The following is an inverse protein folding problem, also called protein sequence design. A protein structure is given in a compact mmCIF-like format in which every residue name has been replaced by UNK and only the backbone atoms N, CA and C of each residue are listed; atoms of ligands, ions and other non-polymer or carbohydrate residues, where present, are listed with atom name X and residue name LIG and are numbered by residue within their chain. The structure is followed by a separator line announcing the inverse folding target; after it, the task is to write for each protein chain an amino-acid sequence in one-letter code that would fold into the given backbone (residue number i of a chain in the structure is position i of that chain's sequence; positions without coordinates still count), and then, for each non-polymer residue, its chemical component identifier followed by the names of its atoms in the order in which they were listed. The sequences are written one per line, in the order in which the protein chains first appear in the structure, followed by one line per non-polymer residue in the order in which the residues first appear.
data_IF_256210331889
#
_entry.id   IF_256210331889
#
_cell.length_a   1.000
_cell.length_b   1.000
_cell.length_c   1.000
_cell.angle_alpha   90.00
_cell.angle_beta   90.00
_cell.angle_gamma   90.00
#
_symmetry.space_group_name_H-M   'P 1'
#
loop_
_entity.id
_entity.type
_entity.pdbx_description
1 polymer ?
#
# COMPACT_ATOMS: atom_id res chain seq x y z
N UNK A 1 -6.84 6.24 -14.65
CA UNK A 1 -5.62 6.21 -14.13
C UNK A 1 -5.34 5.37 -12.98
N UNK A 2 -4.45 4.60 -12.56
CA UNK A 2 -3.98 3.78 -11.13
C UNK A 2 -3.07 4.68 -10.86
N UNK A 3 -3.30 4.68 -9.52
CA UNK A 3 -1.95 5.63 -8.71
C UNK A 3 -1.71 4.70 -7.56
N UNK A 4 -0.66 4.55 -7.13
CA UNK A 4 0.26 4.37 -6.11
C UNK A 4 0.05 5.39 -5.00
N UNK A 5 -0.71 5.32 -3.85
CA UNK A 5 -0.79 6.67 -2.86
C UNK A 5 0.23 5.88 -1.45
N UNK A 6 1.01 6.89 -1.47
CA UNK A 6 1.98 7.16 -0.24
C UNK A 6 1.04 7.42 0.48
N UNK A 7 1.25 6.73 2.08
CA UNK A 7 0.05 7.18 3.36
C UNK A 7 0.94 7.20 4.45
N UNK A 8 2.76 6.91 4.08
CA UNK A 8 3.49 7.16 5.73
C UNK A 8 3.89 8.18 5.79
N UNK A 9 3.51 7.91 7.58
CA UNK A 9 3.38 9.29 8.61
C UNK A 9 2.13 9.90 8.25
N UNK A 10 1.49 9.63 7.48
CA UNK A 10 -0.62 10.37 7.31
C UNK A 10 -1.62 9.46 8.30
N UNK A 11 -2.27 10.45 9.12
CA UNK A 11 -3.92 9.94 9.55
C UNK A 11 -4.42 9.01 8.75
N UNK A 12 -5.04 7.55 9.10
CA UNK A 12 -6.15 7.41 8.31
C UNK A 12 -7.26 6.95 9.11
N UNK A 13 -8.47 7.47 9.07
CA UNK A 13 -9.27 7.33 9.69
C UNK A 13 -10.61 6.32 9.17
N UNK A 14 -10.54 4.87 9.60
CA UNK A 14 -11.93 3.35 9.24
C UNK A 14 -13.12 4.26 10.22
N UNK A 15 -14.46 4.45 9.39
CA UNK A 15 -15.67 4.26 10.01
C UNK A 15 -15.98 2.74 9.63
N UNK A 16 -16.67 1.99 10.84
CA UNK A 16 -16.80 0.41 10.62
C UNK A 16 -15.83 -0.32 10.86
N UNK A 17 -16.24 -1.46 11.25
CA UNK A 17 -15.34 -2.75 11.99
C UNK A 17 -15.90 -3.93 10.95
N UNK A 18 -16.85 -3.68 10.55
CA UNK A 18 -17.34 -4.79 9.74
C UNK A 18 -16.64 -5.65 8.67
N UNK A 19 -16.92 -6.40 7.97
CA UNK A 19 -15.77 -7.20 6.98
C UNK A 19 -15.36 -6.30 6.04
N UNK A 20 -15.87 -4.70 5.37
CA UNK A 20 -15.40 -3.67 5.02
C UNK A 20 -14.50 -3.30 5.36
N UNK A 21 -14.52 -2.89 6.42
CA UNK A 21 -13.90 -1.84 7.85
C UNK A 21 -12.63 -2.94 7.67
N UNK A 22 -12.71 -4.08 8.19
CA UNK A 22 -11.79 -5.05 7.99
C UNK A 22 -10.75 -4.93 6.82
N UNK A 23 -10.86 -5.41 5.72
CA UNK A 23 -10.42 -5.39 4.43
C UNK A 23 -9.43 -4.13 4.37
N UNK A 24 -10.48 -3.29 4.54
CA UNK A 24 -9.43 -1.65 4.42
C UNK A 24 -8.34 -1.51 5.60
N UNK A 25 -8.71 -1.95 7.01
CA UNK A 25 -7.46 -2.08 8.10
C UNK A 25 -6.23 -2.83 7.21
N UNK A 26 -6.74 -4.26 6.98
CA UNK A 26 -5.64 -4.94 6.61
C UNK A 26 -5.10 -4.42 5.26
N UNK A 27 -5.32 -3.72 4.28
CA UNK A 27 -4.68 -3.26 3.47
C UNK A 27 -3.70 -1.77 4.38
N UNK A 28 -4.27 -1.29 4.72
CA UNK A 28 -3.14 0.38 5.13
C UNK A 28 -2.43 -0.43 6.35
N UNK A 29 -2.40 -1.34 6.97
CA UNK A 29 -1.61 -1.70 8.14
C UNK A 29 0.03 -2.11 7.08
N UNK A 30 0.28 -2.32 5.94
CA UNK A 30 1.09 -2.13 4.98
C UNK A 30 1.82 -1.28 4.71
N UNK A 31 1.21 -0.04 4.59
CA UNK A 31 1.34 1.34 4.35
C UNK A 31 2.38 2.28 5.02
N UNK A 32 2.56 2.34 6.31
CA UNK A 32 3.31 2.66 7.33
C UNK A 32 2.45 4.18 7.73
N UNK A 33 1.38 4.29 7.90
CA UNK A 33 0.35 4.88 8.33
C UNK A 33 -0.08 5.25 9.88
N UNK A 34 -0.50 5.70 9.84
CA UNK A 34 -1.52 6.41 11.42
C UNK A 34 -2.88 5.85 11.57
N UNK A 35 -3.32 4.71 11.99
CA UNK A 35 -4.36 4.49 11.43
C UNK A 35 -5.45 4.65 12.61
N UNK A 36 -6.85 4.97 12.38
CA UNK A 36 -7.75 4.88 13.96
C UNK A 36 -9.17 4.30 13.41
N UNK A 37 -9.47 3.09 14.17
CA UNK A 37 -10.61 2.65 13.37
C UNK A 37 -12.26 3.23 14.57
N UNK A 38 -12.86 3.62 14.19
CA UNK A 38 -14.25 4.17 15.15
C UNK A 38 -15.36 3.33 14.72
N UNK A 39 -16.03 2.89 15.39
CA UNK A 39 -17.09 1.95 15.88
C UNK A 39 -17.99 1.53 16.76
N UNK A 40 -19.20 1.25 16.61
CA UNK A 40 -20.20 1.21 17.67
C UNK A 40 -19.76 -0.66 18.14
N UNK A 41 -19.69 -1.05 17.30
CA UNK A 41 -19.00 -3.08 17.39
C UNK A 41 -17.48 -3.04 17.26
N UNK A 42 -17.35 -4.34 18.03
CA UNK A 42 -15.64 -4.59 17.68
C UNK A 42 -15.97 -6.06 16.93
N UNK A 43 -14.58 -6.14 15.75
CA UNK A 43 -14.53 -6.82 15.22
C UNK A 43 -13.09 -8.00 15.94
N UNK A 44 -13.05 -9.17 15.93
CA UNK A 44 -12.44 -9.46 17.23
C UNK A 44 -10.60 -9.23 16.36
N UNK A 45 -10.25 -8.90 15.16
CA UNK A 45 -9.20 -8.66 14.28
C UNK A 45 -8.70 -7.81 14.30
N UNK A 46 -9.70 -6.57 14.73
CA UNK A 46 -9.67 -5.43 15.06
C UNK A 46 -8.92 -5.05 16.50
N UNK A 47 -9.56 -5.38 17.14
CA UNK A 47 -9.65 -6.12 19.11
C UNK A 47 -8.39 -6.18 19.10
N UNK A 48 -7.80 -6.80 18.36
CA UNK A 48 -5.98 -8.15 18.69
C UNK A 48 -5.40 -6.84 17.81
N UNK A 49 -5.43 -6.14 16.67
CA UNK A 49 -4.22 -4.88 16.09
C UNK A 49 -4.25 -4.07 16.97
N UNK A 50 -5.85 -3.38 17.59
CA UNK A 50 -5.59 -2.54 18.75
C UNK A 50 -4.74 -2.87 20.02
N UNK A 51 -4.74 -3.98 20.34
CA UNK A 51 -4.07 -4.72 21.61
C UNK A 51 -2.44 -4.21 21.03
N UNK A 52 -1.91 -4.95 19.89
CA UNK A 52 -0.89 -5.06 19.32
C UNK A 52 -0.39 -3.44 18.88
N UNK A 53 -0.97 -2.22 19.56
CA UNK A 53 -0.36 -0.80 19.36
C UNK A 53 -0.29 -0.59 17.73
N UNK A 54 -0.93 -1.57 16.88
CA UNK A 54 -0.99 -1.33 15.37
C UNK A 54 -2.06 0.02 14.63
N UNK A 55 -3.46 -0.60 15.57
CA UNK A 55 -3.93 0.86 15.34
C UNK A 55 -4.54 1.12 16.85
N UNK A 56 -5.16 2.48 16.61
CA UNK A 56 -5.97 2.99 17.33
C UNK A 56 -7.45 2.45 17.56
N UNK A 57 -8.32 1.90 18.35
CA UNK A 57 -9.75 1.67 17.97
C UNK A 57 -10.65 2.74 19.24
N UNK A 58 -11.75 3.21 18.51
CA UNK A 58 -12.73 3.98 19.48
C UNK A 58 -14.40 3.35 19.20
N UNK A 59 -14.29 2.65 20.47
CA UNK A 59 -15.61 1.99 20.76
C UNK A 59 -17.11 3.52 20.88
N UNK A 60 -17.38 3.85 19.32
CA UNK A 60 -18.05 4.79 19.40
C UNK A 60 -19.20 4.52 18.30
N UNK A 61 -20.84 4.80 18.99
CA UNK A 61 -21.60 4.60 18.10
C UNK A 61 -21.94 6.21 17.72
N UNK A 62 -21.98 6.37 16.24
CA UNK A 62 -21.67 7.93 15.51
C UNK A 62 -23.07 8.00 14.80
N UNK A 63 -23.77 8.99 14.88
CA UNK A 63 -24.89 9.36 14.17
C UNK A 63 -24.73 10.64 13.32
N UNK A 64 -23.36 11.21 13.56
CA UNK A 64 -23.13 12.35 12.04
C UNK A 64 -21.71 12.47 11.81
N UNK A 65 -21.06 12.96 11.09
CA UNK A 65 -19.58 13.75 11.10
C UNK A 65 -18.92 14.50 11.81
N UNK A 66 -19.42 14.87 12.73
CA UNK A 66 -19.09 15.93 13.40
C UNK A 66 -17.18 15.57 14.82
N UNK A 67 -17.53 14.29 15.05
CA UNK A 67 -16.32 13.74 15.18
C UNK A 67 -14.87 14.46 14.29
N UNK A 68 -14.99 14.05 13.05
CA UNK A 68 -13.89 13.92 12.44
C UNK A 68 -13.06 15.52 12.65
N UNK A 69 -14.07 16.43 12.98
CA UNK A 69 -13.54 17.96 13.14
C UNK A 69 -12.07 18.00 13.87
N UNK A 70 -12.08 16.79 15.15
CA UNK A 70 -11.23 16.52 16.03
C UNK A 70 -9.77 16.03 15.70
N UNK A 71 -9.94 15.71 14.40
CA UNK A 71 -8.98 14.79 13.32
C UNK A 71 -8.31 15.70 12.28
N UNK A 72 -7.34 15.74 11.63
CA UNK A 72 -6.94 16.25 10.53
C UNK A 72 -6.50 15.11 9.72
N UNK A 73 -7.68 13.89 9.12
CA UNK A 73 -7.22 12.88 8.30
C UNK A 73 -6.37 13.34 6.69
N UNK A 74 -6.13 12.60 6.37
CA UNK A 74 -5.09 12.65 5.04
C UNK A 74 -6.18 11.54 4.12
N UNK A 75 -7.15 10.72 4.77
CA UNK A 75 -7.88 9.67 4.21
C UNK A 75 -8.96 9.15 5.24
N UNK A 76 -10.08 9.39 4.84
CA UNK A 76 -11.15 8.48 5.50
C UNK A 76 -12.42 7.78 4.81
N UNK A 77 -12.21 6.62 5.07
CA UNK A 77 -13.09 5.77 4.76
C UNK A 77 -14.29 5.18 5.55
N UNK A 78 -15.21 5.55 5.01
CA UNK A 78 -16.47 5.28 5.51
C UNK A 78 -16.83 3.81 4.91
N UNK A 79 -17.37 3.00 6.28
CA UNK A 79 -17.34 1.29 5.52
C UNK A 79 -18.76 0.74 6.66
N UNK A 80 -19.76 1.65 6.78
CA UNK A 80 -20.20 1.26 7.79
C UNK A 80 -21.55 0.58 7.07
N UNK A 81 -22.84 -0.04 7.59
CA UNK A 81 -23.92 -0.48 6.62
C UNK A 81 -25.30 0.82 6.71
N UNK A 82 -24.51 1.87 7.44
CA UNK A 82 -25.66 3.48 7.54
C UNK A 82 -25.21 4.05 6.22
N UNK A 83 -25.58 3.84 5.02
CA UNK A 83 -25.74 4.79 3.57
C UNK A 83 -25.73 6.34 4.36
N UNK A 84 -26.38 7.02 4.66
CA UNK A 84 -26.70 8.52 5.20
C UNK A 84 -25.84 8.77 5.76
N UNK A 85 -25.20 7.98 7.32
CA UNK A 85 -24.05 8.25 7.70
C UNK A 85 -22.76 8.16 6.49
N UNK A 86 -22.73 7.37 6.14
CA UNK A 86 -21.49 6.80 5.04
C UNK A 86 -21.23 8.44 4.07
N UNK A 87 -22.22 8.92 3.88
CA UNK A 87 -22.36 10.18 2.82
C UNK A 87 -22.19 11.64 3.62
N UNK A 88 -22.54 11.84 4.88
CA UNK A 88 -22.17 12.60 5.55
C UNK A 88 -20.74 12.56 5.96
N UNK A 89 -20.23 11.51 5.93
CA UNK A 89 -18.67 10.93 6.66
C UNK A 89 -17.93 11.85 5.45
N UNK A 90 -17.95 11.47 4.20
CA UNK A 90 -17.60 11.82 2.93
C UNK A 90 -17.68 13.14 2.65
N UNK A 91 -19.07 13.81 2.64
CA UNK A 91 -19.45 15.28 2.51
C UNK A 91 -18.12 16.07 3.94
N UNK A 92 -17.85 15.48 4.67
CA UNK A 92 -17.29 16.08 5.77
C UNK A 92 -16.04 15.73 5.62
N UNK A 93 -14.95 15.03 5.46
CA UNK A 93 -14.38 14.41 4.94
C UNK A 93 -13.78 15.63 3.44
N UNK A 94 -14.28 15.86 2.78
CA UNK A 94 -14.07 16.32 1.67
C UNK A 94 -14.30 18.12 2.16
N UNK A 95 -15.32 19.03 2.66
CA UNK A 95 -14.82 20.24 3.42
C UNK A 95 -13.60 20.53 4.05
N UNK A 96 -13.06 19.19 4.33
CA UNK A 96 -11.69 18.68 5.66
C UNK A 96 -10.84 19.15 4.45
N UNK A 97 -10.52 18.72 3.16
CA UNK A 97 -9.83 18.34 2.14
C UNK A 97 -8.83 17.46 2.58
N UNK A 98 -9.82 16.27 2.84
CA UNK A 98 -9.19 15.04 3.09
C UNK A 98 -9.71 14.24 1.58
N UNK A 99 -8.95 13.00 1.16
CA UNK A 99 -9.72 11.97 0.35
C UNK A 99 -10.67 11.40 1.14
N UNK A 100 -11.62 10.89 0.20
CA UNK A 100 -12.80 10.31 1.37
C UNK A 100 -13.36 9.13 -0.01
N UNK A 101 -13.67 7.79 0.51
CA UNK A 101 -14.12 6.78 0.32
C UNK A 101 -15.41 6.47 1.38
N UNK A 102 -16.81 5.71 0.34
CA UNK A 102 -17.66 5.20 1.07
C UNK A 102 -17.41 3.50 0.33
N UNK A 103 -17.57 2.59 1.23
CA UNK A 103 -17.68 1.27 0.88
C UNK A 103 -18.63 0.56 -0.13
N UNK A 104 -20.18 1.71 -0.03
CA UNK A 104 -21.59 1.17 -0.37
C UNK A 104 -21.62 2.54 -1.88
N UNK A 105 -20.87 3.59 -2.19
CA UNK A 105 -20.89 4.40 -2.96
C UNK A 105 -20.07 4.70 -3.77
N UNK A 106 -19.32 4.12 -5.18
CA UNK A 106 -18.34 4.46 -5.77
C UNK A 106 -18.95 6.20 -6.14
N UNK A 107 -19.49 6.18 -6.57
CA UNK A 107 -19.88 8.14 -7.25
C UNK A 107 -19.57 9.24 -6.13
N UNK A 108 -19.79 8.91 -4.87
CA UNK A 108 -19.25 9.88 -3.60
C UNK A 108 -18.15 10.06 -3.55
N UNK A 109 -17.18 8.50 -4.13
CA UNK A 109 -15.46 8.63 -3.33
C UNK A 109 -14.63 8.98 -4.15
N UNK A 110 -13.81 9.68 -3.67
CA UNK A 110 -12.70 9.92 -4.56
C UNK A 110 -11.82 9.34 -5.39
N UNK A 111 -11.99 7.83 -4.98
CA UNK A 111 -11.14 6.75 -5.48
C UNK A 111 -11.56 5.55 -5.48
N UNK A 112 -11.37 4.56 -6.38
CA UNK A 112 -11.49 3.11 -6.22
C UNK A 112 -10.64 2.29 -5.58
N UNK A 113 -11.30 1.44 -4.74
CA UNK A 113 -9.81 0.43 -4.73
C UNK A 113 -9.64 -0.81 -6.09
N UNK A 114 -8.90 -1.04 -6.80
CA UNK A 114 -8.80 -1.94 -7.71
C UNK A 114 -8.77 -3.11 -6.87
N UNK A 115 -8.97 -4.56 -7.72
CA UNK A 115 -8.29 -5.55 -7.57
C UNK A 115 -6.97 -6.09 -7.44
N UNK A 116 -6.32 -6.24 -6.52
CA UNK A 116 -5.02 -5.88 -6.31
C UNK A 116 -3.85 -7.19 -6.51
N UNK A 117 -2.88 -7.52 -6.60
CA UNK A 117 -1.96 -9.15 -6.70
C UNK A 117 -1.26 -8.02 -5.98
N UNK A 118 -0.81 -9.19 -4.65
CA UNK A 118 0.48 -9.29 -4.03
C UNK A 118 1.42 -10.30 -3.83
N UNK A 119 2.38 -10.10 -4.63
CA UNK A 119 3.65 -10.99 -4.76
C UNK A 119 4.71 -10.55 -3.78
N UNK A 120 5.09 -11.58 -3.27
CA UNK A 120 6.32 -11.82 -2.04
C UNK A 120 6.13 -10.17 -1.61
N UNK A 121 5.30 -9.39 -0.70
CA UNK A 121 5.15 -8.05 -0.51
C UNK A 121 6.40 -7.16 -0.92
N UNK A 122 6.52 -7.32 -2.27
CA UNK A 122 7.51 -6.95 -3.27
C UNK A 122 6.82 -5.92 -4.51
N UNK A 123 6.45 -7.05 -5.46
CA UNK A 123 5.16 -6.41 -6.31
C UNK A 123 3.79 -6.72 -6.35
N UNK A 124 3.34 -5.50 -6.92
CA UNK A 124 1.66 -5.02 -6.97
C UNK A 124 1.60 -4.53 -8.05
N UNK A 125 0.28 -5.23 -8.54
CA UNK A 125 -0.77 -5.12 -9.68
C UNK A 125 -2.15 -4.93 -9.74
N UNK A 126 -2.78 -4.04 -10.13
CA UNK A 126 -3.72 -3.61 -10.01
C UNK A 126 -4.77 -4.01 -11.29
N UNK A 127 -5.68 -4.56 -11.04
CA UNK A 127 -6.91 -4.66 -11.83
C UNK A 127 -7.85 -3.94 -12.29
N UNK A 128 -8.67 -3.17 -12.71
CA UNK A 128 -9.44 -2.41 -12.59
C UNK A 128 -10.08 -2.30 -13.79
N UNK A 129 -11.82 -2.55 -14.12
CA UNK A 129 -12.76 -2.61 -14.85
C UNK A 129 -13.22 -0.80 -14.38
N UNK A 130 -12.62 0.28 -14.17
CA UNK A 130 -13.25 1.63 -14.40
C UNK A 130 -14.75 1.37 -13.84
N UNK A 131 -15.04 0.25 -12.51
CA UNK A 131 -16.26 0.50 -11.54
C UNK A 131 -17.45 -0.42 -12.61
N UNK A 132 -16.89 -0.75 -13.74
CA UNK A 132 -17.68 -1.55 -14.77
C UNK A 132 -18.23 -2.97 -14.73
N UNK A 133 -17.01 -3.68 -13.86
CA UNK A 133 -17.55 -5.34 -13.57
C UNK A 133 -16.79 -5.81 -12.33
N UNK A 134 -17.28 -5.67 -11.30
CA UNK A 134 -16.06 -6.11 -10.09
C UNK A 134 -16.00 -7.73 -10.21
N UNK A 135 -17.15 -8.46 -10.99
CA UNK A 135 -16.44 -9.59 -10.70
C UNK A 135 -15.65 -10.13 -11.58
N UNK A 136 -15.77 -9.46 -13.57
CA UNK A 136 -14.42 -9.31 -13.95
C UNK A 136 -13.26 -9.28 -13.76
N UNK A 137 -13.43 -8.28 -12.78
CA UNK A 137 -11.73 -7.52 -12.48
C UNK A 137 -11.42 -8.70 -11.63
N UNK A 138 -12.10 -9.28 -10.43
CA UNK A 138 -11.99 -10.70 -9.85
C UNK A 138 -11.34 -11.93 -11.08
N UNK A 139 -12.34 -12.34 -11.36
CA UNK A 139 -11.45 -13.34 -12.79
C UNK A 139 -10.10 -12.82 -13.08
N UNK A 140 -10.08 -11.39 -14.12
CA UNK A 140 -9.00 -11.55 -14.59
C UNK A 140 -8.00 -11.74 -13.53
N UNK A 141 -8.09 -10.95 -12.22
CA UNK A 141 -7.20 -10.91 -10.72
C UNK A 141 -6.92 -12.28 -11.08
N UNK A 142 -7.19 -13.07 -10.97
CA UNK A 142 -7.35 -14.73 -10.23
C UNK A 142 -5.82 -15.52 -11.70
N UNK A 143 -6.48 -15.05 -12.74
CA UNK A 143 -5.80 -15.66 -14.03
C UNK A 143 -4.73 -14.88 -14.02
N UNK A 144 -4.64 -13.18 -13.84
CA UNK A 144 -3.01 -13.18 -13.81
C UNK A 144 -2.27 -13.12 -12.53
N UNK A 145 -2.60 -13.33 -11.51
CA UNK A 145 -2.04 -14.38 -10.35
C UNK A 145 -1.40 -15.08 -10.62
N UNK A 146 -2.05 -16.43 -11.09
CA UNK A 146 -1.48 -17.15 -11.30
C UNK A 146 -0.17 -17.49 -12.59
N UNK A 147 -0.71 -16.58 -13.34
CA UNK A 147 0.66 -16.02 -14.67
C UNK A 147 1.81 -15.43 -13.80
N UNK A 148 1.86 -14.67 -13.05
CA UNK A 148 2.60 -13.73 -12.80
C UNK A 148 3.29 -14.64 -11.02
N UNK A 149 3.05 -15.48 -10.53
CA UNK A 149 3.44 -16.43 -9.79
C UNK A 149 4.27 -17.32 -10.40
N UNK A 150 3.86 -18.07 -11.68
CA UNK A 150 5.05 -18.44 -12.65
C UNK A 150 6.12 -17.87 -13.10
N UNK A 151 6.20 -16.97 -13.38
CA UNK A 151 6.66 -15.99 -14.19
C UNK A 151 7.86 -14.77 -13.15
N UNK A 152 7.46 -14.35 -12.33
CA UNK A 152 8.10 -13.78 -11.29
C UNK A 152 8.93 -14.89 -10.22
N UNK A 153 10.40 -14.55 -10.65
CA UNK A 153 10.81 -15.54 -9.78
C UNK A 153 11.41 -14.95 -8.50
N UNK A 154 12.09 -16.10 -7.43
CA UNK A 154 12.85 -15.38 -6.23
C UNK A 154 14.19 -14.54 -6.63
N UNK A 155 14.83 -14.52 -7.54
CA UNK A 155 15.85 -14.35 -8.00
C UNK A 155 14.81 -12.54 -8.14
N UNK A 156 14.24 -12.44 -8.90
CA UNK A 156 13.38 -10.89 -9.54
C UNK A 156 13.33 -10.11 -7.84
N UNK A 157 12.48 -10.87 -7.35
CA UNK A 157 12.45 -10.12 -5.67
C UNK A 157 13.19 -9.90 -5.07
N UNK A 158 14.30 -10.54 -5.12
CA UNK A 158 15.58 -9.99 -4.75
C UNK A 158 16.18 -8.61 -5.45
N UNK A 159 16.46 -8.82 -6.23
CA UNK A 159 16.92 -8.27 -7.30
C UNK A 159 16.05 -6.72 -7.28
N UNK A 160 15.05 -6.50 -7.06
CA UNK A 160 13.96 -5.88 -6.83
C UNK A 160 14.73 -4.74 -5.40
N UNK A 161 14.79 -5.90 -4.21
CA UNK A 161 15.28 -5.76 -2.75
C UNK A 161 16.47 -4.70 -3.24
N UNK A 162 16.95 -5.46 -4.14
CA UNK A 162 18.51 -5.03 -4.08
C UNK A 162 18.45 -3.73 -5.28
N UNK A 163 17.90 -3.38 -5.75
CA UNK A 163 17.57 -1.97 -6.16
C UNK A 163 17.74 -0.86 -5.50
N UNK A 164 16.50 -1.21 -4.19
CA UNK A 164 16.24 -0.48 -3.43
C UNK A 164 17.46 0.39 -2.66
N UNK A 165 18.06 -1.03 -1.76
CA UNK A 165 19.38 -0.91 -1.09
C UNK A 165 20.40 -0.18 -1.88
N UNK A 166 20.75 -0.56 -3.94
CA UNK A 166 21.94 -0.08 -4.49
C UNK A 166 21.23 1.51 -4.49
N UNK A 167 20.01 2.05 -4.37
CA UNK A 167 19.38 3.44 -5.12
C UNK A 167 19.64 4.41 -3.54
N UNK A 168 19.24 3.78 -2.50
CA UNK A 168 19.66 4.35 -1.27
C UNK A 168 21.72 4.68 -1.40
N UNK A 169 22.23 3.77 -1.05
CA UNK A 169 23.79 3.96 -1.27
C UNK A 169 24.61 5.06 -2.38
N UNK A 170 23.58 4.66 -4.06
CA UNK A 170 23.78 5.26 -4.75
C UNK A 170 23.78 6.85 -4.47
N UNK A 171 22.60 7.61 -4.07
CA UNK A 171 22.37 8.53 -3.69
C UNK A 171 23.14 9.22 -2.57
N UNK A 172 23.99 8.86 -1.54
CA UNK A 172 25.14 8.98 -0.79
C UNK A 172 26.14 9.81 -1.14
N UNK A 173 26.47 9.35 -2.86
CA UNK A 173 27.74 9.37 -3.41
C UNK A 173 27.46 9.52 -4.82
N UNK A 174 26.89 9.41 -5.72
CA UNK A 174 26.81 10.01 -7.26
C UNK A 174 25.51 11.49 -7.02
N UNK A 175 26.52 12.60 -7.43
CA UNK A 175 25.08 13.75 -7.45
C UNK A 175 24.37 13.58 -8.23
N UNK A 176 24.47 13.02 -10.02
CA UNK A 176 23.71 13.52 -10.57
C UNK A 176 22.74 12.56 -10.78
N UNK A 177 21.55 12.49 -10.92
CA UNK A 177 20.43 11.51 -11.70
C UNK A 177 21.00 10.43 -12.58
N UNK A 178 21.83 11.60 -14.14
CA UNK A 178 22.07 10.34 -15.07
C UNK A 178 23.03 8.99 -14.30
N UNK A 179 23.52 9.25 -13.44
CA UNK A 179 24.81 8.80 -12.79
C UNK A 179 24.42 7.50 -11.89
N UNK A 180 23.44 7.97 -11.43
CA UNK A 180 22.54 7.09 -10.70
C UNK A 180 21.93 6.29 -11.40
N UNK A 181 21.57 6.58 -12.49
CA UNK A 181 20.33 5.18 -13.52
C UNK A 181 21.50 4.29 -13.83
N UNK A 182 22.61 4.85 -14.40
CA UNK A 182 23.67 4.04 -15.29
C UNK A 182 24.21 2.88 -14.00
N UNK A 183 24.20 3.39 -12.77
CA UNK A 183 25.21 2.31 -11.51
C UNK A 183 23.54 1.43 -11.52
N UNK A 184 22.57 1.84 -11.23
CA UNK A 184 21.43 1.13 -10.87
C UNK A 184 21.35 0.13 -12.29
N UNK A 185 21.41 0.39 -13.47
CA UNK A 185 21.36 -0.47 -14.94
C UNK A 185 22.56 -1.10 -14.41
N UNK A 186 23.96 -1.17 -14.10
CA UNK A 186 25.02 -1.57 -13.81
C UNK A 186 24.75 -2.53 -12.68
N UNK A 187 24.33 -2.67 -11.75
CA UNK A 187 24.04 -3.57 -10.58
C UNK A 187 22.65 -4.88 -11.10
N UNK A 188 21.96 -4.15 -12.18
CA UNK A 188 20.62 -4.92 -12.23
C UNK A 188 21.59 -5.65 -13.37
N UNK A 189 22.19 -5.36 -14.38
CA UNK A 189 23.20 -6.33 -15.42
C UNK A 189 24.64 -7.24 -15.29
N UNK A 190 24.74 -6.66 -13.55
CA UNK A 190 26.40 -7.57 -13.73
C UNK A 190 25.76 -8.89 -12.80
N UNK A 191 26.94 -9.97 -13.90
CA UNK A 191 26.32 -11.13 -13.95
C UNK A 191 27.07 -12.04 -12.54
N UNK A 192 27.60 -11.06 -11.74
CA UNK A 192 27.88 -11.78 -10.15
C UNK A 192 26.91 -11.45 -9.57
N UNK A 193 26.45 -10.29 -9.20
CA UNK A 193 25.21 -10.34 -8.50
C UNK A 193 24.26 -10.64 -8.98
N UNK A 194 23.87 -11.11 -10.16
CA UNK A 194 22.52 -12.17 -10.69
C UNK A 194 22.82 -13.72 -10.49
N UNK A 195 24.45 -13.86 -10.25
CA UNK A 195 24.82 -15.59 -9.67
C UNK A 195 24.42 -15.34 -8.48
N UNK A 196 24.75 -14.46 -7.65
CA UNK A 196 24.24 -14.10 -5.59
C UNK A 196 23.11 -14.23 -5.73
N UNK A 197 22.08 -13.13 -6.77
CA UNK A 197 20.19 -13.43 -6.23
C UNK A 197 20.03 -14.69 -6.53
N UNK A 198 20.76 -15.32 -7.35
CA UNK A 198 20.26 -16.42 -8.04
C UNK A 198 20.64 -17.59 -6.89
N UNK A 199 21.70 -17.81 -6.40
CA UNK A 199 21.93 -18.53 -4.76
C UNK A 199 21.62 -18.05 -3.42
N UNK A 200 20.77 -16.93 -3.72
CA UNK A 200 19.72 -16.49 -2.47
C UNK A 200 20.55 -15.42 -1.63
N UNK A 201 22.00 -15.57 -1.96
CA UNK A 201 23.17 -14.65 -1.42
C UNK A 201 22.91 -12.88 -1.44
N UNK A 202 22.14 -12.70 -1.05
CA UNK A 202 21.81 -11.17 -0.82
C UNK A 202 22.59 -10.35 -0.22
N UNK A 203 22.92 -10.71 0.97
CA UNK A 203 24.00 -10.05 1.61
C UNK A 203 25.28 -9.75 0.79
N UNK A 204 25.86 -10.75 0.37
CA UNK A 204 26.88 -10.76 -0.56
C UNK A 204 26.63 -9.87 -1.72
N UNK A 205 25.77 -9.86 -2.27
CA UNK A 205 24.42 -9.04 -3.39
C UNK A 205 25.14 -7.65 -2.89
N UNK A 206 24.50 -7.32 -1.59
CA UNK A 206 25.14 -6.13 -1.56
C UNK A 206 26.24 -5.55 -0.91
N UNK A 207 27.34 -6.57 -0.81
CA UNK A 207 28.49 -6.26 -0.68
C UNK A 207 29.75 -6.18 -2.14
N UNK A 208 29.02 -6.35 -3.54
CA UNK A 208 29.52 -6.42 -4.25
C UNK A 208 28.34 -5.23 -4.88
N UNK A 209 27.74 -4.60 -4.85
CA UNK A 209 27.29 -3.67 -5.27
C UNK A 209 27.70 -2.29 -4.11
N UNK A 210 28.29 -1.89 -3.33
CA UNK A 210 29.30 -1.24 -2.43
C UNK A 210 30.31 -1.08 -3.29
N UNK A 211 31.19 -2.46 -3.55
CA UNK A 211 32.61 -2.70 -4.61
C UNK A 211 32.10 -1.87 -5.43
N UNK A 212 31.25 -2.23 -6.36
CA UNK A 212 30.78 -1.83 -7.99
C UNK A 212 30.85 -0.35 -7.74
N UNK A 213 30.14 0.63 -6.63
CA UNK A 213 30.20 1.95 -6.05
C UNK A 213 31.45 2.48 -6.00
N UNK A 214 32.22 1.98 -5.56
CA UNK A 214 33.56 2.87 -4.98
C UNK A 214 34.46 2.41 -6.45
N UNK A 215 34.42 1.50 -7.06
CA UNK A 215 35.27 1.62 -8.75
C UNK A 215 34.40 2.93 -9.34
N UNK A 216 33.88 3.75 -9.22
CA UNK A 216 32.86 4.98 -10.13
C UNK A 216 33.45 5.90 -9.18
N UNK A 217 34.05 5.91 -7.79
CA UNK A 217 35.11 7.55 -7.86
C UNK A 217 36.62 7.53 -8.24
#
# INVERSE_FOLDING_TARGET
MIVDLHLKGNLVIVVGSGNEGMKKVSSLLTQDCEIIVISSSSNPQITKYAKQGKIKFKKIKLNDAAFLSKYKPYLVMATTTDRTLNRKIVEKARKMKSYAYASDDPEISDFAHPSVINIADTVQVAVSTGGSSPAMARKIKIKTESFLKKNISNEDIYQIKLQKFARFEAKQVLSTQLDRKKFLYGVMNDKRVKGLLKEGKYKTAQVRVKKMLRELK
#
